data_IF_195132022766
#
_entry.id   IF_195132022766
#
_cell.length_a   1.000
_cell.length_b   1.000
_cell.length_c   1.000
_cell.angle_alpha   90.00
_cell.angle_beta   90.00
_cell.angle_gamma   90.00
#
_symmetry.space_group_name_H-M   'P 1'
#
loop_
_entity.id
_entity.type
_entity.pdbx_description
1 polymer ?
#
# COMPACT_ATOMS: atom_id res chain seq x y z
N UNK A 1 0.98 -58.03 -24.02
CA UNK A 1 0.95 -56.45 -24.27
C UNK A 1 0.15 -56.22 -24.82
N UNK A 2 -1.16 -55.28 -23.94
CA UNK A 2 -1.99 -54.57 -24.45
C UNK A 2 -2.09 -53.23 -24.90
N UNK A 3 -2.10 -53.06 -25.74
CA UNK A 3 -1.69 -51.58 -26.97
C UNK A 3 -2.69 -50.76 -26.35
N UNK A 4 -2.05 -49.23 -25.99
CA UNK A 4 -3.30 -48.23 -25.13
C UNK A 4 -4.65 -48.05 -26.32
N UNK A 5 -6.01 -48.14 -26.05
CA UNK A 5 -6.76 -47.62 -26.78
C UNK A 5 -6.70 -46.23 -27.28
N UNK A 6 -6.28 -45.99 -28.44
CA UNK A 6 -6.16 -44.78 -29.23
C UNK A 6 -7.50 -43.47 -28.64
N UNK A 7 -8.36 -44.26 -28.61
CA UNK A 7 -10.12 -43.34 -28.55
C UNK A 7 -10.03 -43.05 -27.10
N UNK A 8 -9.48 -43.94 -25.74
CA UNK A 8 -8.89 -43.36 -24.34
C UNK A 8 -7.95 -42.46 -24.27
N UNK A 9 -6.87 -42.63 -24.79
CA UNK A 9 -5.91 -41.60 -25.01
C UNK A 9 -6.39 -40.04 -25.30
N UNK A 10 -7.39 -40.02 -26.87
CA UNK A 10 -7.54 -38.77 -27.21
C UNK A 10 -8.84 -38.14 -26.23
N UNK A 11 -9.36 -38.84 -26.23
CA UNK A 11 -10.67 -38.26 -24.66
C UNK A 11 -9.50 -38.10 -23.43
N UNK A 12 -8.57 -38.67 -22.79
CA UNK A 12 -7.81 -38.19 -21.71
C UNK A 12 -6.71 -36.73 -22.06
N UNK A 13 -6.59 -36.21 -23.41
CA UNK A 13 -5.81 -35.66 -24.50
C UNK A 13 -6.77 -34.38 -24.22
N UNK A 14 -7.96 -35.09 -24.51
CA UNK A 14 -9.05 -33.52 -24.59
C UNK A 14 -9.80 -33.53 -22.87
N UNK A 15 -9.77 -33.92 -22.18
CA UNK A 15 -9.74 -33.99 -20.79
C UNK A 15 -8.82 -32.83 -20.30
N UNK A 16 -7.73 -33.66 -20.71
CA UNK A 16 -6.16 -32.73 -20.08
C UNK A 16 -6.07 -31.40 -20.41
N UNK A 17 -6.58 -30.87 -21.55
CA UNK A 17 -6.73 -29.85 -22.55
C UNK A 17 -8.08 -29.14 -21.57
N UNK A 18 -8.96 -30.04 -21.21
CA UNK A 18 -10.38 -28.97 -20.71
C UNK A 18 -9.72 -28.21 -19.38
N UNK A 19 -8.35 -28.24 -18.77
CA UNK A 19 -7.65 -27.61 -17.65
C UNK A 19 -8.39 -28.01 -16.74
N UNK A 20 -8.21 -26.88 -15.44
CA UNK A 20 -8.99 -26.50 -14.34
C UNK A 20 -9.40 -25.01 -15.00
N UNK A 21 -10.92 -25.03 -13.69
CA UNK A 21 -11.78 -23.67 -14.34
C UNK A 21 -10.63 -22.92 -13.19
N UNK A 22 -10.71 -21.16 -14.03
CA UNK A 22 -9.54 -20.32 -13.10
C UNK A 22 -10.48 -20.40 -11.68
N UNK A 23 -11.49 -20.52 -11.17
CA UNK A 23 -12.08 -20.36 -9.92
C UNK A 23 -11.61 -21.24 -9.24
N UNK A 24 -11.24 -22.75 -9.28
CA UNK A 24 -10.37 -23.80 -9.09
C UNK A 24 -8.95 -23.63 -8.64
N UNK A 25 -8.65 -23.37 -9.39
CA UNK A 25 -7.24 -22.60 -9.36
C UNK A 25 -6.60 -21.97 -8.22
N UNK A 26 -7.82 -20.85 -8.18
CA UNK A 26 -7.79 -19.79 -7.11
C UNK A 26 -7.61 -20.32 -5.78
N UNK A 27 -8.39 -20.75 -5.68
CA UNK A 27 -8.77 -22.20 -3.98
C UNK A 27 -7.71 -22.75 -4.22
N UNK A 28 -7.05 -23.15 -5.86
CA UNK A 28 -6.03 -23.99 -4.73
C UNK A 28 -4.67 -23.07 -4.30
N UNK A 29 -4.59 -22.05 -5.50
CA UNK A 29 -4.09 -21.00 -4.89
C UNK A 29 -3.73 -20.32 -3.97
N UNK A 30 -5.16 -20.34 -3.33
CA UNK A 30 -5.29 -19.17 -2.14
C UNK A 30 -4.88 -20.21 -0.29
N UNK A 31 -5.17 -21.51 -0.63
CA UNK A 31 -4.04 -22.39 0.37
C UNK A 31 -2.71 -22.36 0.32
N UNK A 32 -2.15 -21.59 -0.60
CA UNK A 32 -0.64 -21.77 -0.41
C UNK A 32 0.16 -20.90 0.58
N UNK A 33 0.99 -20.98 0.92
CA UNK A 33 2.08 -19.80 1.97
C UNK A 33 1.96 -18.46 0.36
N UNK A 34 2.62 -17.57 1.02
CA UNK A 34 3.08 -16.17 -0.05
C UNK A 34 4.19 -16.31 -0.81
N UNK A 35 5.16 -17.22 -0.24
CA UNK A 35 6.42 -17.62 -1.36
C UNK A 35 6.13 -18.82 -2.23
N UNK A 36 5.27 -19.77 -2.22
CA UNK A 36 4.84 -20.67 -3.29
C UNK A 36 3.99 -19.89 -4.24
N UNK A 37 2.88 -18.60 -3.52
CA UNK A 37 2.03 -18.41 -4.76
C UNK A 37 2.99 -17.46 -5.46
N UNK A 38 3.96 -16.57 -4.92
CA UNK A 38 5.05 -15.70 -6.18
C UNK A 38 5.54 -16.83 -6.82
N UNK A 39 5.77 -17.94 -6.54
CA UNK A 39 6.79 -18.30 -7.38
C UNK A 39 5.82 -19.11 -8.73
N UNK A 40 4.51 -19.46 -8.40
CA UNK A 40 3.42 -20.12 -9.39
C UNK A 40 2.96 -19.02 -10.12
N UNK A 41 3.48 -17.64 -10.64
CA UNK A 41 3.45 -16.82 -11.34
C UNK A 41 4.47 -17.11 -12.41
N UNK A 42 5.63 -17.81 -12.13
CA UNK A 42 6.85 -18.28 -13.16
C UNK A 42 6.18 -19.72 -14.52
N UNK A 43 4.93 -20.20 -13.92
CA UNK A 43 4.41 -21.51 -14.37
C UNK A 43 3.76 -21.26 -15.99
N UNK A 44 2.97 -20.60 -15.58
CA UNK A 44 2.36 -20.04 -17.24
C UNK A 44 1.90 -18.45 -16.91
N UNK A 45 1.45 -18.07 -18.40
CA UNK A 45 1.11 -16.31 -17.97
C UNK A 45 -0.63 -16.62 -17.44
N UNK A 46 -1.02 -17.57 -17.81
CA UNK A 46 -2.80 -17.61 -17.63
C UNK A 46 -2.86 -17.17 -16.20
N UNK A 47 -1.44 -18.71 -15.36
CA UNK A 47 -1.40 -18.07 -13.92
C UNK A 47 -0.84 -17.11 -12.91
N UNK A 48 -0.17 -15.93 -14.32
CA UNK A 48 0.39 -14.74 -13.50
C UNK A 48 -0.84 -13.63 -13.85
N UNK A 49 -1.68 -13.85 -14.54
CA UNK A 49 -2.40 -12.82 -15.13
C UNK A 49 -4.38 -13.56 -14.03
N UNK A 50 -4.14 -15.01 -13.81
CA UNK A 50 -5.06 -14.88 -12.48
C UNK A 50 -4.64 -14.65 -11.28
N UNK A 51 -3.65 -14.72 -10.65
CA UNK A 51 -2.91 -14.12 -9.24
C UNK A 51 -2.73 -12.45 -9.26
N UNK A 52 -2.51 -11.65 -10.05
CA UNK A 52 -2.23 -10.49 -11.09
C UNK A 52 -4.26 -9.90 -10.61
N UNK A 53 -5.19 -10.70 -11.22
CA UNK A 53 -6.89 -10.12 -11.22
C UNK A 53 -7.17 -9.78 -10.23
N UNK A 54 -7.54 -8.25 -9.95
CA UNK A 54 -8.28 -7.76 -9.10
C UNK A 54 -9.20 -8.63 -7.97
N UNK A 55 -9.59 -9.36 -8.53
CA UNK A 55 -10.76 -9.98 -7.96
C UNK A 55 -10.29 -11.08 -6.98
N UNK A 56 -9.41 -11.72 -7.60
CA UNK A 56 -8.95 -12.96 -7.04
C UNK A 56 -7.53 -12.65 -6.18
N UNK A 57 -7.42 -11.73 -6.42
CA UNK A 57 -6.16 -11.00 -5.40
C UNK A 57 -6.87 -10.72 -3.55
N UNK A 58 -8.00 -10.72 -3.77
CA UNK A 58 -8.71 -10.85 -2.43
C UNK A 58 -8.58 -11.81 -1.91
N UNK A 59 -8.69 -13.11 -2.29
CA UNK A 59 -8.78 -14.25 -1.63
C UNK A 59 -7.83 -14.84 -1.55
N UNK A 60 -6.36 -14.34 -2.43
CA UNK A 60 -5.05 -14.97 -2.46
C UNK A 60 -4.18 -14.61 -1.18
N UNK A 61 -3.38 -15.19 -0.35
CA UNK A 61 -2.47 -15.01 1.12
C UNK A 61 -1.87 -13.52 0.83
N UNK A 62 -1.97 -12.64 1.20
CA UNK A 62 -1.03 -11.45 0.83
C UNK A 62 0.50 -11.43 2.28
N UNK A 63 1.22 -10.76 0.75
CA UNK A 63 2.87 -10.67 1.60
C UNK A 63 2.90 -9.76 2.66
N UNK A 64 2.11 -8.98 3.72
CA UNK A 64 2.65 -8.62 4.70
C UNK A 64 1.07 -8.55 5.63
N UNK A 65 1.03 -9.56 6.32
CA UNK A 65 -0.45 -8.94 7.63
C UNK A 65 0.32 -8.44 8.53
N UNK A 66 0.44 -7.62 9.07
CA UNK A 66 1.11 -6.95 10.40
C UNK A 66 0.31 -5.01 10.66
N UNK A 67 1.51 -5.35 11.78
CA UNK A 67 1.15 -3.65 12.04
C UNK A 67 2.28 -2.77 12.16
N UNK A 68 2.08 -1.47 11.48
CA UNK A 68 3.31 -0.75 11.29
C UNK A 68 2.43 0.51 12.57
N UNK A 69 4.05 0.79 13.38
CA UNK A 69 3.51 1.92 14.58
C UNK A 69 4.78 2.79 14.63
N UNK A 70 4.50 4.08 14.88
CA UNK A 70 5.50 5.05 15.20
C UNK A 70 5.91 4.74 16.81
N UNK A 71 7.59 4.68 17.35
CA UNK A 71 7.80 5.19 18.92
C UNK A 71 9.03 6.21 18.32
N UNK A 72 8.90 6.62 19.44
CA UNK A 72 9.54 7.68 19.81
C UNK A 72 10.54 7.31 20.63
N UNK A 73 11.92 7.44 20.14
CA UNK A 73 12.98 7.22 21.30
C UNK A 73 13.94 8.46 21.41
N UNK A 74 14.35 8.52 22.61
CA UNK A 74 15.71 9.48 22.68
C UNK A 74 17.27 8.46 23.29
N UNK A 75 18.17 8.78 21.97
CA UNK A 75 19.43 8.07 21.82
C UNK A 75 20.09 8.94 23.40
N UNK A 76 21.06 7.84 24.07
CA UNK A 76 21.95 8.65 24.99
C UNK A 76 22.81 9.87 24.38
N UNK A 77 23.02 9.47 23.30
CA UNK A 77 23.80 10.44 22.65
C UNK A 77 23.25 11.28 21.95
N UNK A 78 21.83 11.82 21.49
CA UNK A 78 21.68 12.67 21.33
C UNK A 78 20.22 13.53 22.09
N UNK A 79 20.15 13.58 23.11
CA UNK A 79 18.82 13.58 23.81
C UNK A 79 17.77 14.90 23.86
N UNK A 80 18.82 15.63 22.68
CA UNK A 80 17.77 16.92 22.24
C UNK A 80 16.86 17.04 21.10
N UNK A 81 17.27 15.54 20.36
CA UNK A 81 16.90 14.99 19.26
C UNK A 81 15.77 13.94 19.47
N UNK A 82 14.51 14.30 19.30
CA UNK A 82 13.03 13.52 19.15
C UNK A 82 13.15 12.54 17.44
N UNK A 83 14.18 11.39 17.89
CA UNK A 83 13.91 10.57 16.50
C UNK A 83 12.68 9.61 16.74
N UNK A 84 11.79 9.78 15.41
CA UNK A 84 10.80 9.11 15.09
C UNK A 84 11.38 7.64 14.60
N UNK A 85 11.11 6.34 15.22
CA UNK A 85 11.25 5.16 14.38
C UNK A 85 9.17 4.93 14.20
N UNK A 86 9.54 3.70 12.60
CA UNK A 86 8.82 3.03 12.19
C UNK A 86 9.19 1.19 12.94
N UNK A 87 8.23 1.04 13.14
CA UNK A 87 8.37 -0.50 13.59
C UNK A 87 7.39 -1.12 13.31
N UNK A 88 7.57 -2.23 12.91
CA UNK A 88 6.59 -3.36 12.04
C UNK A 88 6.57 -4.48 13.26
N UNK A 89 5.12 -5.09 13.49
CA UNK A 89 5.01 -5.87 14.51
C UNK A 89 4.21 -7.14 13.03
N UNK A 90 5.04 -8.23 12.36
CA UNK A 90 4.37 -9.43 11.78
C UNK A 90 3.43 -10.33 12.92
N UNK A 91 1.83 -10.03 12.44
CA UNK A 91 0.99 -10.98 12.82
C UNK A 91 1.16 -12.34 12.29
N UNK A 92 1.62 -12.39 11.56
CA UNK A 92 2.13 -13.95 10.56
C UNK A 92 2.93 -14.83 11.60
N UNK A 93 2.75 -15.21 12.48
CA UNK A 93 3.29 -16.06 13.62
C UNK A 93 4.23 -17.29 13.00
N UNK A 94 4.34 -17.67 11.70
CA UNK A 94 5.06 -19.07 10.61
C UNK A 94 5.57 -18.09 9.51
N UNK A 95 5.51 -17.00 9.50
CA UNK A 95 7.16 -16.30 8.26
C UNK A 95 7.96 -15.67 9.44
N UNK A 96 9.40 -15.89 8.76
CA UNK A 96 10.38 -15.16 8.78
C UNK A 96 10.00 -13.81 8.66
N UNK A 97 10.34 -12.65 9.78
CA UNK A 97 10.05 -11.32 9.48
C UNK A 97 10.19 -10.58 8.27
N UNK A 98 9.66 -9.88 7.79
CA UNK A 98 9.14 -9.55 6.56
C UNK A 98 10.48 -9.08 5.92
N UNK A 99 10.74 -9.00 4.30
CA UNK A 99 11.76 -8.52 3.55
C UNK A 99 11.78 -7.03 3.75
N UNK A 100 11.51 -6.35 4.69
CA UNK A 100 11.01 -4.90 5.00
C UNK A 100 11.85 -4.90 6.06
N UNK A 101 12.54 -4.38 5.70
CA UNK A 101 13.78 -3.42 7.04
C UNK A 101 12.91 -2.07 7.38
N UNK A 102 12.65 -2.54 8.45
CA UNK A 102 12.45 -0.73 9.23
C UNK A 102 14.07 -0.24 9.89
N UNK A 103 14.13 0.94 9.48
CA UNK A 103 13.57 2.17 9.22
C UNK A 103 13.28 2.94 7.68
N UNK A 104 13.14 2.10 6.99
CA UNK A 104 13.32 2.11 5.52
C UNK A 104 14.26 2.76 4.54
N UNK A 105 15.60 2.50 4.64
CA UNK A 105 16.42 3.05 4.52
C UNK A 105 16.45 4.33 2.85
N UNK A 106 15.40 3.56 2.17
CA UNK A 106 14.97 4.01 0.96
C UNK A 106 14.23 5.34 0.66
N UNK A 107 13.62 6.03 2.00
CA UNK A 107 13.55 6.99 2.28
C UNK A 107 14.91 8.14 3.13
N UNK A 108 15.59 7.41 2.85
CA UNK A 108 17.11 8.51 3.89
C UNK A 108 17.14 9.23 2.01
N UNK A 109 16.69 8.83 0.66
CA UNK A 109 17.46 9.32 -0.02
C UNK A 109 16.32 10.36 -0.34
N UNK A 110 15.75 10.95 -0.03
CA UNK A 110 14.28 12.04 -0.05
C UNK A 110 15.88 13.41 0.61
N UNK A 111 15.42 14.11 0.02
CA UNK A 111 16.61 15.53 0.27
C UNK A 111 15.61 16.26 1.39
N UNK A 112 16.53 16.16 2.23
CA UNK A 112 16.31 17.71 3.62
C UNK A 112 14.99 16.68 4.53
N UNK A 113 15.13 15.84 4.66
CA UNK A 113 14.45 14.83 5.46
C UNK A 113 15.16 14.55 7.26
N UNK A 114 14.75 15.65 8.13
CA UNK A 114 15.46 14.76 9.38
C UNK A 114 14.86 13.97 10.47
N UNK A 115 13.16 13.88 10.01
CA UNK A 115 12.23 13.79 10.97
C UNK A 115 10.80 13.22 10.39
N UNK A 116 10.36 11.52 9.66
CA UNK A 116 9.27 11.36 9.36
C UNK A 116 8.65 10.52 10.53
N UNK A 117 7.24 10.99 10.65
CA UNK A 117 6.39 10.37 11.14
C UNK A 117 5.43 9.68 10.25
N UNK A 118 5.14 8.22 10.90
CA UNK A 118 3.84 7.66 10.32
C UNK A 118 2.68 8.06 10.59
N UNK A 119 1.97 8.68 9.30
CA UNK A 119 0.57 8.93 10.04
C UNK A 119 -0.70 7.99 9.79
N UNK A 120 -0.46 7.16 8.67
CA UNK A 120 -1.00 6.02 8.06
C UNK A 120 -0.96 4.99 7.09
N UNK A 121 -1.47 4.25 7.74
CA UNK A 121 -1.22 3.00 6.02
C UNK A 121 -2.82 2.28 5.29
N UNK A 122 -2.73 2.37 4.25
CA UNK A 122 -3.91 1.69 3.75
C UNK A 122 -3.23 0.95 2.34
N UNK A 123 -3.88 -0.64 2.60
CA UNK A 123 -3.57 -1.76 1.45
C UNK A 123 -2.08 -1.50 1.21
N UNK A 124 -1.35 -1.65 2.21
CA UNK A 124 -0.20 -1.68 1.50
C UNK A 124 0.95 -0.58 1.50
N UNK A 125 0.51 0.62 1.26
CA UNK A 125 1.05 1.82 1.32
C UNK A 125 1.00 2.30 2.43
N UNK A 126 2.33 3.26 2.87
CA UNK A 126 1.99 3.90 3.94
C UNK A 126 2.65 5.29 4.13
N UNK A 127 2.01 6.22 5.12
CA UNK A 127 1.68 7.97 4.84
C UNK A 127 2.41 8.63 5.57
N UNK A 128 3.94 9.10 5.63
CA UNK A 128 4.76 10.11 6.20
C UNK A 128 3.88 11.54 6.08
N UNK A 129 4.08 11.90 7.23
CA UNK A 129 4.87 13.43 7.47
C UNK A 129 6.32 13.33 7.19
N UNK A 130 6.91 14.47 6.89
CA UNK A 130 8.10 15.15 7.44
C UNK A 130 8.14 16.58 7.77
N UNK A 131 9.07 16.77 8.33
CA UNK A 131 9.55 18.38 8.96
C UNK A 131 10.62 18.76 7.83
N UNK A 132 10.92 18.71 6.69
CA UNK A 132 11.71 20.00 5.58
C UNK A 132 12.83 21.04 6.62
N UNK A 133 13.75 21.50 5.96
CA UNK A 133 14.26 22.53 6.57
C UNK A 133 13.91 23.88 6.20
N UNK A 134 12.65 23.92 5.05
CA UNK A 134 11.67 24.51 5.07
C UNK A 134 10.73 24.94 5.67
N UNK A 135 9.88 26.36 6.08
CA UNK A 135 8.99 25.88 7.20
C UNK A 135 7.29 25.12 6.74
N UNK A 136 7.19 24.20 5.49
CA UNK A 136 6.18 23.60 5.49
C UNK A 136 6.58 22.31 5.78
N UNK A 137 5.26 21.84 5.99
CA UNK A 137 5.30 20.22 6.28
C UNK A 137 5.28 19.41 4.80
N UNK A 138 6.00 18.73 4.87
CA UNK A 138 5.80 17.78 3.44
C UNK A 138 4.84 16.20 4.08
N UNK A 139 4.52 15.63 2.86
CA UNK A 139 3.81 14.75 3.00
C UNK A 139 4.37 13.88 1.78
N UNK A 140 4.53 12.28 1.94
CA UNK A 140 5.42 11.04 1.56
C UNK A 140 4.54 10.07 1.59
N UNK A 141 4.07 9.37 0.85
CA UNK A 141 3.60 8.45 0.16
C UNK A 141 4.48 6.78 -0.22
N UNK A 142 4.93 5.91 0.65
CA UNK A 142 5.82 4.83 0.21
C UNK A 142 5.11 3.59 0.57
N UNK A 143 5.42 2.64 -1.03
CA UNK A 143 4.86 1.37 -1.02
C UNK A 143 6.23 0.41 -0.80
N UNK A 144 6.51 -0.19 0.93
CA UNK A 144 7.29 -0.50 1.61
C UNK A 144 7.95 -1.63 0.61
N UNK A 145 6.90 -2.77 0.11
CA UNK A 145 7.18 -3.87 -0.76
C UNK A 145 8.04 -3.48 -2.23
N UNK A 146 7.87 -2.59 -2.73
CA UNK A 146 8.62 -2.12 -4.01
C UNK A 146 10.11 -0.92 -3.32
N UNK A 147 10.06 -0.35 -2.51
CA UNK A 147 10.92 0.54 -1.95
C UNK A 147 10.56 1.84 -2.90
N UNK A 148 9.73 2.24 -3.23
CA UNK A 148 9.22 3.27 -4.22
C UNK A 148 8.39 4.06 -3.67
N UNK A 149 8.83 5.37 -3.81
CA UNK A 149 7.95 6.56 -2.68
C UNK A 149 7.78 7.53 -3.62
N UNK A 150 6.80 8.79 -3.11
CA UNK A 150 6.02 9.61 -4.30
C UNK A 150 5.72 10.82 -2.97
N UNK A 151 6.57 12.20 -3.35
CA UNK A 151 6.32 12.78 -2.64
C UNK A 151 5.12 13.46 -2.79
N UNK A 152 4.20 14.18 -1.93
CA UNK A 152 2.66 14.53 -2.04
C UNK A 152 2.89 16.25 -2.21
N UNK A 153 2.99 16.84 -3.21
CA UNK A 153 2.95 18.03 -2.93
C UNK A 153 2.52 19.11 -1.61
N UNK A 154 3.59 19.48 -0.70
CA UNK A 154 3.11 20.39 0.20
C UNK A 154 2.42 21.55 0.12
N UNK A 155 2.35 21.83 -1.38
CA UNK A 155 1.82 23.61 -1.46
C UNK A 155 0.48 23.48 -1.59
N UNK A 156 -0.15 23.48 0.00
CA UNK A 156 -1.18 23.98 0.15
C UNK A 156 -1.18 25.00 1.24
N UNK A 157 -0.80 26.04 1.30
CA UNK A 157 -0.70 26.71 2.33
C UNK A 157 -2.29 27.39 1.55
N UNK A 158 -3.49 26.99 1.72
CA UNK A 158 -5.16 27.73 1.30
C UNK A 158 -4.76 28.89 0.85
N UNK A 159 -5.43 29.01 -0.28
CA UNK A 159 -5.64 30.39 -0.11
C UNK A 159 -6.19 31.02 0.79
N UNK A 160 -6.68 30.60 1.66
CA UNK A 160 -7.09 30.59 2.63
C UNK A 160 -5.54 30.42 4.38
N UNK A 161 -5.27 31.50 4.38
CA UNK A 161 -3.94 31.79 5.68
C UNK A 161 -4.35 31.54 6.61
N UNK A 162 -4.08 30.19 7.77
CA UNK A 162 -4.69 30.06 9.43
C UNK A 162 -5.87 28.94 9.46
N UNK A 163 -6.06 27.99 8.41
CA UNK A 163 -6.76 26.82 8.90
C UNK A 163 -5.31 25.69 9.24
N UNK A 164 -5.39 25.43 10.83
CA UNK A 164 -4.86 24.09 10.74
C UNK A 164 -5.24 23.13 10.26
N UNK A 165 -4.63 21.96 9.69
CA UNK A 165 -4.80 20.57 9.16
C UNK A 165 -5.37 19.92 10.70
N UNK A 166 -6.24 19.48 10.65
CA UNK A 166 -7.12 18.17 11.51
C UNK A 166 -6.47 16.92 11.44
N UNK A 167 -6.51 16.56 10.24
CA UNK A 167 -6.53 14.89 9.64
C UNK A 167 -6.03 15.07 8.33
N UNK A 168 -5.54 14.21 8.47
CA UNK A 168 -4.32 13.84 6.81
C UNK A 168 -5.02 12.04 6.87
N UNK A 169 -5.34 11.14 5.86
CA UNK A 169 -6.02 10.15 5.33
C UNK A 169 -5.17 9.88 4.32
N UNK A 170 -4.81 8.51 3.96
CA UNK A 170 -4.30 7.69 3.24
C UNK A 170 -5.42 6.49 2.16
N UNK A 171 -5.96 6.65 1.06
CA UNK A 171 -7.16 6.37 0.58
C UNK A 171 -6.26 5.66 -0.98
N UNK A 172 -6.22 3.83 -0.65
CA UNK A 172 -5.83 3.52 -1.78
C UNK A 172 -6.39 2.20 -1.81
N UNK A 173 -7.04 1.77 -3.16
CA UNK A 173 -7.55 0.60 -2.99
C UNK A 173 -6.96 0.10 -4.42
N UNK A 174 -6.23 -1.00 -4.30
CA UNK A 174 -5.36 -2.11 -5.62
C UNK A 174 -6.22 -2.25 -6.54
N UNK A 175 -7.68 -2.98 -5.76
CA UNK A 175 -8.94 -3.75 -6.75
C UNK A 175 -9.35 -2.74 -7.44
N UNK A 176 -9.52 -1.44 -7.38
CA UNK A 176 -10.25 -0.50 -7.83
C UNK A 176 -9.33 0.57 -8.83
N UNK A 177 -8.32 1.17 -8.46
CA UNK A 177 -7.20 1.57 -9.36
C UNK A 177 -5.91 1.49 -9.06
N UNK A 178 -4.37 2.17 -9.65
CA UNK A 178 -3.35 1.97 -9.10
C UNK A 178 -3.11 3.01 -8.59
N UNK A 179 -4.32 4.34 -8.61
CA UNK A 179 -4.24 5.48 -8.34
C UNK A 179 -4.31 5.26 -6.53
N UNK A 180 -2.94 6.06 -5.86
CA UNK A 180 -4.09 6.57 -4.35
C UNK A 180 -4.38 8.24 -4.26
N UNK A 181 -5.21 8.35 -3.55
CA UNK A 181 -5.29 9.86 -3.26
C UNK A 181 -4.87 9.97 -1.63
N UNK A 182 -4.63 11.24 -1.44
CA UNK A 182 -4.28 11.92 0.09
C UNK A 182 -4.99 12.78 0.06
N UNK A 183 -6.07 12.73 1.39
CA UNK A 183 -7.47 13.58 1.73
C UNK A 183 -6.92 14.41 3.00
N UNK A 184 -6.68 15.36 2.73
CA UNK A 184 -5.93 16.54 4.45
C UNK A 184 -7.82 17.19 4.97
N UNK A 185 -7.78 17.21 5.56
CA UNK A 185 -9.51 18.20 6.22
C UNK A 185 -8.61 19.25 7.29
N UNK A 186 -9.17 20.67 6.62
CA UNK A 186 -8.52 21.43 7.15
C UNK A 186 -10.03 22.23 8.55
N UNK A 187 -9.41 22.85 9.46
CA UNK A 187 -10.93 22.91 9.84
C UNK A 187 -10.69 24.27 11.12
N UNK A 188 -11.39 25.35 10.49
CA UNK A 188 -11.31 26.91 10.84
C UNK A 188 -13.36 27.44 11.38
N UNK A 189 -13.40 27.79 12.60
CA UNK A 189 -14.62 28.20 13.09
C UNK A 189 -15.83 27.81 12.65
N UNK A 190 -15.89 26.69 12.09
CA UNK A 190 -16.92 25.58 12.11
C UNK A 190 -16.98 25.70 10.36
N UNK A 191 -16.21 26.00 9.24
CA UNK A 191 -15.73 25.63 7.56
C UNK A 191 -14.41 24.24 7.76
N UNK A 192 -14.99 23.37 7.10
CA UNK A 192 -14.32 22.24 7.11
C UNK A 192 -14.37 22.49 5.52
N UNK A 193 -12.96 22.88 5.21
CA UNK A 193 -12.07 22.84 3.56
C UNK A 193 -10.97 21.17 3.83
N UNK A 194 -11.85 20.47 2.50
CA UNK A 194 -11.18 19.29 1.92
C UNK A 194 -10.11 19.32 0.70
N UNK A 195 -9.18 18.86 0.96
CA UNK A 195 -7.83 18.85 0.57
C UNK A 195 -7.26 17.82 -0.23
N UNK A 196 -7.46 17.32 -1.37
CA UNK A 196 -7.59 15.89 -2.24
C UNK A 196 -6.28 15.64 -3.23
N UNK A 197 -5.15 15.14 -3.02
CA UNK A 197 -4.58 14.78 -3.65
C UNK A 197 -4.39 13.75 -4.56
N UNK A 198 -4.44 13.33 -6.45
CA UNK A 198 -4.73 12.36 -7.03
C UNK A 198 -3.11 12.20 -7.35
N UNK A 199 -2.68 10.14 -7.19
CA UNK A 199 -1.45 10.10 -7.79
C UNK A 199 -1.85 10.04 -9.28
N UNK A 200 -2.67 9.73 -9.87
CA UNK A 200 -3.32 10.00 -11.20
C UNK A 200 -2.47 11.09 -11.62
N UNK A 201 -3.30 12.22 -11.28
CA UNK A 201 -3.02 14.01 -11.87
C UNK A 201 -1.75 14.62 -11.89
N UNK A 202 -1.17 14.08 -10.27
CA UNK A 202 -0.15 14.66 -9.98
C UNK A 202 -0.36 15.99 -9.24
N UNK A 203 -2.00 16.36 -9.01
CA UNK A 203 -2.55 17.56 -8.61
C UNK A 203 -3.24 17.36 -7.22
N UNK A 204 -3.37 18.78 -6.65
CA UNK A 204 -4.22 18.73 -5.93
C UNK A 204 -5.85 19.57 -5.91
N UNK A 205 -6.60 19.33 -5.41
CA UNK A 205 -8.17 20.34 -5.63
C UNK A 205 -8.79 20.40 -4.18
N UNK A 206 -8.71 21.45 -3.47
CA UNK A 206 -9.39 22.10 -2.38
C UNK A 206 -11.12 22.54 -2.67
N UNK A 207 -12.07 21.91 -1.77
CA UNK A 207 -13.44 22.43 -1.84
C UNK A 207 -14.04 22.60 -0.37
N UNK A 208 -14.96 23.06 -0.44
CA UNK A 208 -15.52 23.89 0.83
C UNK A 208 -16.74 22.71 0.93
N UNK A 209 -16.60 22.32 1.70
CA UNK A 209 -17.73 20.72 2.27
C UNK A 209 -18.65 20.98 3.66
N UNK A 210 -18.72 22.48 4.19
CA UNK A 210 -19.12 22.81 5.05
C UNK A 210 -20.78 23.08 4.86
N UNK A 211 -21.71 22.14 5.60
CA UNK A 211 -22.87 22.19 5.26
C UNK A 211 -23.41 20.99 4.22
N UNK A 212 -22.70 20.15 4.12
CA UNK A 212 -22.66 18.56 3.26
C UNK A 212 -23.55 17.93 4.35
N UNK A 213 -24.88 17.69 4.34
CA UNK A 213 -25.45 16.60 4.99
C UNK A 213 -25.29 15.57 4.25
N UNK A 214 -24.27 14.39 4.90
CA UNK A 214 -24.74 13.03 3.68
C UNK A 214 -25.99 12.67 4.47
N UNK A 215 -27.10 12.31 3.48
CA UNK A 215 -28.30 11.93 3.57
C UNK A 215 -28.44 10.58 3.35
#
# INVERSE_FOLDING_TARGET
MDCPNPKRRAAEEEAAAAGLPDEALVEILSRNHVKPLCRSKCVAKAWRDLIADPLHRRKLPRTLVGLFYGSVGRTACWPRQRQEYVNFINLMWTSPAPFVDPPFPFLEDLPGIENVRLLGSCNGLLLFDYVPTSLDLGLVVCNPATKQWVAVPGKCTPEYPGYPVKHTSLIFDPAASSDFHVVQFWEKSCKTLVHVYSSKTGCGVAADVTGVAFT
#
